data_IF_816907586983
#
_entry.id   IF_816907586983
#
_cell.length_a   1.000
_cell.length_b   1.000
_cell.length_c   1.000
_cell.angle_alpha   90.00
_cell.angle_beta   90.00
_cell.angle_gamma   90.00
#
_symmetry.space_group_name_H-M   'P 1'
#
loop_
_entity.id
_entity.type
_entity.pdbx_description
1 polymer ?
#
# COMPACT_ATOMS: atom_id res chain seq x y z
N UNK A 1 -41.54 -26.02 5.67
CA UNK A 1 -40.69 -24.93 6.32
C UNK A 1 -40.64 -25.19 7.73
N UNK A 2 -39.56 -25.28 8.56
CA UNK A 2 -39.74 -25.15 10.43
C UNK A 2 -38.46 -24.00 10.39
N UNK A 3 -39.51 -22.84 10.95
CA UNK A 3 -38.52 -21.78 11.66
C UNK A 3 -37.69 -22.70 12.97
N UNK A 4 -36.28 -21.84 12.71
CA UNK A 4 -35.68 -22.21 14.00
C UNK A 4 -35.19 -21.31 14.43
N UNK A 5 -35.55 -20.52 15.60
CA UNK A 5 -35.08 -19.84 16.18
C UNK A 5 -33.42 -20.07 16.75
N UNK A 6 -33.05 -19.26 16.44
CA UNK A 6 -31.14 -18.95 17.33
C UNK A 6 -31.84 -17.43 18.49
N UNK A 7 -32.01 -18.13 19.38
CA UNK A 7 -31.90 -17.29 20.63
C UNK A 7 -30.82 -16.79 21.05
N UNK A 8 -31.02 -15.28 20.66
CA UNK A 8 -30.04 -14.44 20.78
C UNK A 8 -29.60 -14.03 22.48
N UNK A 9 -28.99 -14.89 23.00
CA UNK A 9 -28.10 -14.64 24.65
C UNK A 9 -27.89 -13.26 24.74
N UNK A 10 -28.53 -12.30 24.97
CA UNK A 10 -27.68 -11.01 25.41
C UNK A 10 -27.20 -10.91 26.58
N UNK A 11 -26.09 -11.16 26.89
CA UNK A 11 -24.73 -10.73 27.48
C UNK A 11 -23.88 -9.44 26.68
N UNK A 12 -24.19 -8.43 27.00
CA UNK A 12 -22.98 -7.29 26.41
C UNK A 12 -21.65 -7.54 26.55
N UNK A 13 -21.14 -8.87 25.90
CA UNK A 13 -19.93 -8.86 25.43
C UNK A 13 -19.43 -7.77 24.58
N UNK A 14 -18.29 -7.13 25.04
CA UNK A 14 -17.41 -5.73 24.25
C UNK A 14 -17.06 -6.51 23.32
N UNK A 15 -17.39 -7.44 22.27
CA UNK A 15 -16.94 -8.16 21.24
C UNK A 15 -15.73 -7.91 20.67
N UNK A 16 -14.39 -8.24 20.85
CA UNK A 16 -13.58 -7.37 20.15
C UNK A 16 -13.28 -8.45 18.71
N UNK A 17 -12.99 -7.34 17.92
CA UNK A 17 -12.75 -7.46 16.45
C UNK A 17 -11.60 -7.62 16.46
N UNK A 18 -11.35 -8.31 15.81
CA UNK A 18 -9.71 -8.48 15.18
C UNK A 18 -9.37 -7.94 14.37
N UNK A 19 -8.07 -7.27 14.79
CA UNK A 19 -7.53 -6.09 13.95
C UNK A 19 -5.89 -6.82 13.76
N UNK A 20 -5.51 -5.98 11.86
CA UNK A 20 -4.26 -6.39 12.01
C UNK A 20 -4.21 -5.65 10.45
N UNK A 21 -3.40 -4.55 10.46
CA UNK A 21 -2.92 -3.82 9.39
C UNK A 21 -1.87 -4.52 8.63
N UNK A 22 -2.09 -4.79 7.52
CA UNK A 22 -0.60 -4.93 6.36
C UNK A 22 -1.15 -3.82 6.22
N UNK A 23 0.16 -3.46 5.40
CA UNK A 23 1.63 -3.24 5.72
C UNK A 23 2.25 -1.44 5.50
N UNK A 24 3.26 -1.28 5.59
CA UNK A 24 3.95 -0.16 5.91
C UNK A 24 4.61 -0.08 4.09
N UNK A 25 5.32 1.31 3.88
CA UNK A 25 5.95 1.34 2.49
C UNK A 25 6.94 1.16 2.89
N UNK A 26 6.97 0.27 1.31
CA UNK A 26 8.43 -0.63 1.26
C UNK A 26 8.33 -1.24 -0.33
N UNK A 27 9.15 -0.13 -1.50
CA UNK A 27 8.77 -0.76 -2.97
C UNK A 27 8.44 -3.10 -2.64
N UNK A 28 9.82 -3.17 -3.09
CA UNK A 28 9.80 -4.66 -3.37
C UNK A 28 10.12 -5.56 -2.03
N UNK A 29 10.62 -4.77 -0.94
CA UNK A 29 10.76 -5.19 0.06
C UNK A 29 9.29 -5.76 0.94
N UNK A 30 7.98 -5.47 0.13
CA UNK A 30 7.18 -5.79 0.69
C UNK A 30 6.21 -7.20 0.67
N UNK A 31 7.21 -7.85 -0.22
CA UNK A 31 6.92 -8.99 -0.12
C UNK A 31 7.21 -10.49 0.49
N UNK A 32 7.88 -9.61 2.11
CA UNK A 32 7.67 -10.51 3.23
C UNK A 32 6.15 -10.26 3.93
N UNK A 33 5.09 -9.28 3.67
CA UNK A 33 3.66 -9.18 4.41
C UNK A 33 3.27 -10.38 3.77
N UNK A 34 3.29 -11.12 2.51
CA UNK A 34 2.64 -12.16 2.18
C UNK A 34 2.87 -13.42 2.83
N UNK A 35 3.84 -13.60 3.43
CA UNK A 35 4.20 -15.10 4.27
C UNK A 35 3.74 -14.45 5.75
N UNK A 36 4.06 -13.20 6.49
CA UNK A 36 3.49 -12.53 7.56
C UNK A 36 1.84 -12.78 7.57
N UNK A 37 1.11 -12.36 6.19
CA UNK A 37 -0.34 -12.37 6.62
C UNK A 37 -1.21 -13.71 6.63
N UNK A 38 -0.05 -15.17 5.65
CA UNK A 38 -0.14 -15.86 5.88
C UNK A 38 -0.10 -17.40 7.38
N UNK A 39 0.78 -16.55 8.15
CA UNK A 39 1.34 -17.33 9.21
C UNK A 39 0.15 -16.75 10.32
N UNK A 40 0.07 -15.34 10.51
CA UNK A 40 -1.43 -14.72 11.16
C UNK A 40 -2.66 -15.31 10.95
N UNK A 41 -2.93 -15.89 9.77
CA UNK A 41 -4.10 -16.66 9.46
C UNK A 41 -4.03 -17.69 10.13
N UNK A 42 -3.01 -18.60 9.82
CA UNK A 42 -3.05 -19.71 9.91
C UNK A 42 -2.82 -19.85 12.01
N UNK A 43 -2.33 -19.11 12.22
CA UNK A 43 -2.72 -18.72 13.86
C UNK A 43 -4.32 -18.00 14.34
N UNK A 44 -5.08 -18.13 13.29
CA UNK A 44 -6.80 -17.62 13.70
C UNK A 44 -6.68 -16.00 13.79
N UNK A 45 -5.46 -15.37 13.18
CA UNK A 45 -5.37 -13.76 13.43
C UNK A 45 -5.90 -13.27 11.42
N UNK A 46 -6.88 -13.10 11.86
CA UNK A 46 -8.01 -12.39 10.76
C UNK A 46 -7.42 -10.42 10.36
N UNK A 47 -7.80 -9.69 9.88
CA UNK A 47 -7.81 -8.09 9.70
C UNK A 47 -9.54 -8.20 9.36
N UNK A 48 -9.75 -7.43 10.61
CA UNK A 48 -11.48 -6.63 10.11
C UNK A 48 -10.81 -5.47 9.50
N UNK A 49 -9.72 -5.15 9.07
CA UNK A 49 -9.80 -3.45 8.29
C UNK A 49 -8.12 -3.72 8.28
N UNK A 50 -8.13 -2.75 7.00
CA UNK A 50 -6.61 -2.98 6.00
C UNK A 50 -6.47 -1.65 5.81
N UNK A 51 -5.15 -0.84 6.18
CA UNK A 51 -5.08 0.24 5.90
C UNK A 51 -3.72 -0.04 5.36
N UNK A 52 -3.36 0.38 3.89
CA UNK A 52 -1.80 -0.36 3.22
C UNK A 52 -1.72 1.05 2.84
N UNK A 53 0.27 0.91 2.40
CA UNK A 53 0.93 2.00 1.68
C UNK A 53 1.45 1.52 0.80
N UNK A 54 2.07 1.94 -0.40
CA UNK A 54 2.67 1.88 -1.18
C UNK A 54 2.50 -0.21 -1.72
N UNK A 55 3.69 -0.78 -2.02
CA UNK A 55 3.44 -1.99 -2.06
C UNK A 55 2.28 -2.80 -0.83
N UNK A 56 2.68 -2.20 0.42
CA UNK A 56 1.25 -2.69 1.04
C UNK A 56 -0.05 -2.25 0.60
N UNK A 57 -0.15 -1.25 0.17
CA UNK A 57 -1.64 -0.90 -0.46
C UNK A 57 -2.03 -2.04 -1.42
N UNK A 58 -1.14 -2.82 -2.30
CA UNK A 58 -1.29 -3.33 -3.10
C UNK A 58 -1.43 -4.77 -2.52
N UNK A 59 -0.75 -5.07 -2.03
CA UNK A 59 -1.30 -6.40 -0.60
C UNK A 59 -2.08 -6.32 -0.35
N UNK A 60 -2.36 -5.45 0.27
CA UNK A 60 -3.67 -5.10 1.21
C UNK A 60 -4.78 -5.01 0.52
N UNK A 61 -4.83 -4.76 -0.80
CA UNK A 61 -6.32 -4.87 -1.86
C UNK A 61 -6.31 -5.92 -2.26
N UNK A 62 -5.56 -7.04 -2.32
CA UNK A 62 -5.50 -8.18 -2.59
C UNK A 62 -6.12 -8.90 -1.82
N UNK A 63 -5.56 -8.65 -0.46
CA UNK A 63 -6.32 -9.31 0.99
C UNK A 63 -7.65 -9.36 1.01
N UNK A 64 -8.13 -7.64 0.65
CA UNK A 64 -9.12 -7.32 0.80
C UNK A 64 -10.38 -8.18 0.59
N UNK A 65 -10.38 -8.75 -0.96
CA UNK A 65 -10.93 -9.15 -1.80
C UNK A 65 -12.19 -10.34 -1.34
N UNK A 66 -11.46 -11.12 -0.43
CA UNK A 66 -12.11 -12.64 0.43
C UNK A 66 -11.53 -12.02 2.06
N UNK A 67 -13.12 -12.11 2.98
CA UNK A 67 -12.77 -12.05 3.90
C UNK A 67 -11.91 -13.38 4.52
N UNK A 68 -11.83 -15.14 3.71
CA UNK A 68 -11.50 -16.58 3.65
C UNK A 68 -10.49 -16.44 3.16
N UNK A 69 -9.26 -16.26 3.58
CA UNK A 69 -7.74 -16.27 1.96
C UNK A 69 -7.81 -17.38 1.89
N UNK A 70 -7.39 -17.92 0.28
CA UNK A 70 -6.56 -18.85 -0.44
C UNK A 70 -5.16 -18.21 -0.86
N UNK A 71 -4.60 -18.84 0.23
CA UNK A 71 -2.99 -18.22 -0.15
C UNK A 71 -2.24 -19.22 -1.10
N UNK A 72 -2.46 -20.19 -1.18
CA UNK A 72 -1.77 -20.60 -2.37
C UNK A 72 -2.60 -20.15 -3.99
N UNK A 73 -3.89 -19.51 -4.13
CA UNK A 73 -3.87 -18.52 -5.10
C UNK A 73 -2.81 -17.24 -5.33
N UNK A 74 -3.49 -17.22 -3.81
CA UNK A 74 -2.74 -15.68 -3.89
C UNK A 74 -1.06 -16.14 -3.82
N UNK A 75 -0.56 -16.49 -3.84
CA UNK A 75 1.09 -17.02 -4.05
C UNK A 75 1.16 -17.58 -5.60
N UNK A 76 0.01 -18.07 -6.39
CA UNK A 76 0.15 -18.46 -7.68
C UNK A 76 0.05 -17.44 -8.62
N UNK A 77 -0.62 -16.32 -8.23
CA UNK A 77 -1.01 -15.16 -8.87
C UNK A 77 0.16 -13.96 -8.33
N UNK A 78 1.33 -14.21 -7.48
CA UNK A 78 2.41 -13.72 -7.19
C UNK A 78 3.67 -14.41 -8.58
N UNK A 79 3.44 -15.61 -8.47
CA UNK A 79 4.60 -16.49 -9.17
C UNK A 79 4.05 -15.71 -10.80
N UNK A 80 3.04 -15.70 -11.03
CA UNK A 80 2.35 -15.82 -12.30
C UNK A 80 2.48 -13.58 -12.97
N UNK A 81 2.92 -12.59 -11.95
CA UNK A 81 3.34 -12.00 -11.86
C UNK A 81 4.37 -11.68 -13.06
N UNK A 82 4.09 -10.96 -14.59
CA UNK A 82 5.23 -10.40 -15.75
C UNK A 82 5.65 -8.86 -15.40
N UNK A 83 7.25 -8.96 -14.87
CA UNK A 83 7.22 -7.79 -14.58
C UNK A 83 7.69 -6.69 -15.63
N UNK A 84 7.76 -7.46 -17.49
CA UNK A 84 7.52 -6.60 -18.51
C UNK A 84 6.50 -6.25 -18.74
N UNK A 85 5.23 -6.69 -18.26
CA UNK A 85 3.62 -6.66 -18.21
C UNK A 85 2.85 -4.87 -17.12
N UNK A 86 3.99 -5.71 -16.09
CA UNK A 86 3.68 -4.86 -15.06
C UNK A 86 4.58 -3.51 -15.08
N UNK A 87 5.33 -2.95 -15.74
CA UNK A 87 6.69 -2.14 -15.97
C UNK A 87 6.96 -2.02 -17.20
N UNK A 88 6.73 -1.08 -17.97
CA UNK A 88 6.99 -0.50 -19.55
C UNK A 88 7.45 0.98 -19.08
N UNK A 89 8.00 1.29 -20.30
CA UNK A 89 8.44 2.84 -20.61
C UNK A 89 7.60 3.59 -20.65
N UNK A 90 7.72 4.83 -20.51
CA UNK A 90 6.43 5.99 -20.02
C UNK A 90 5.93 6.33 -21.63
N UNK A 91 4.15 5.24 -20.83
CA UNK A 91 3.19 5.64 -22.02
C UNK A 91 2.25 5.88 -22.16
N UNK A 92 1.49 5.99 -20.49
CA UNK A 92 0.46 7.09 -20.20
C UNK A 92 0.81 8.37 -20.03
N UNK A 93 -0.29 9.44 -20.10
CA UNK A 93 -0.04 10.60 -20.28
C UNK A 93 -0.67 11.04 -18.98
N UNK A 94 0.05 11.75 -18.20
CA UNK A 94 0.25 12.36 -16.95
C UNK A 94 -0.89 12.99 -16.61
N UNK A 95 -2.04 12.77 -16.48
CA UNK A 95 -3.34 13.81 -15.60
C UNK A 95 -3.05 13.92 -13.87
N UNK A 96 -2.68 13.11 -13.13
CA UNK A 96 -3.18 12.98 -11.96
C UNK A 96 -1.85 12.54 -11.19
N UNK A 97 -0.99 11.49 -11.93
CA UNK A 97 -0.09 10.88 -10.88
C UNK A 97 1.45 11.83 -11.14
N UNK A 98 2.35 11.72 -10.96
CA UNK A 98 3.95 12.35 -11.13
C UNK A 98 4.38 11.43 -12.13
N UNK A 99 5.38 12.12 -12.99
CA UNK A 99 5.99 11.41 -14.10
C UNK A 99 7.57 10.80 -13.54
N UNK A 100 7.46 9.36 -13.77
CA UNK A 100 8.57 8.58 -13.50
C UNK A 100 9.57 8.03 -14.93
N UNK A 101 10.74 6.75 -14.30
CA UNK A 101 11.15 6.45 -15.39
C UNK A 101 10.46 5.52 -16.11
N UNK A 102 9.17 4.61 -15.56
CA UNK A 102 8.69 3.47 -15.74
C UNK A 102 7.20 3.99 -15.77
N UNK A 103 6.62 3.52 -16.32
CA UNK A 103 4.76 2.93 -16.12
C UNK A 103 4.59 2.04 -15.53
N UNK A 104 3.69 1.77 -14.18
CA UNK A 104 3.07 1.02 -13.83
C UNK A 104 1.63 0.53 -14.41
N UNK A 105 1.81 -0.31 -14.82
CA UNK A 105 0.61 -0.59 -15.27
C UNK A 105 -0.18 -2.17 -14.66
N UNK A 106 -1.12 -1.91 -13.76
CA UNK A 106 -2.10 -2.55 -12.71
C UNK A 106 -3.63 -2.64 -13.29
N UNK A 107 -3.91 -2.26 -14.51
CA UNK A 107 -5.12 -2.61 -15.01
C UNK A 107 -4.71 -4.22 -16.14
N UNK A 108 -3.76 -3.66 -16.72
CA UNK A 108 -3.28 -5.25 -17.92
C UNK A 108 -2.65 -6.55 -16.62
N UNK A 109 -2.18 -6.19 -15.87
CA UNK A 109 -1.94 -7.56 -14.85
C UNK A 109 -2.55 -7.96 -13.40
N UNK A 110 -3.56 -7.11 -12.82
CA UNK A 110 -3.94 -6.98 -11.79
C UNK A 110 -5.98 -6.47 -11.91
N UNK A 111 -6.48 -5.89 -13.37
CA UNK A 111 -7.28 -5.34 -13.82
C UNK A 111 -8.60 -6.05 -13.31
N UNK A 112 -8.49 -7.49 -14.13
CA UNK A 112 -9.50 -8.45 -14.03
C UNK A 112 -9.84 -9.22 -13.03
N UNK A 113 -9.37 -9.10 -11.59
CA UNK A 113 -9.27 -9.31 -9.88
C UNK A 113 -10.39 -8.41 -9.62
N UNK A 114 -10.19 -6.69 -9.66
CA UNK A 114 -11.02 -5.83 -9.43
C UNK A 114 -11.94 -5.19 -10.45
N UNK A 115 -12.83 -6.21 -11.21
CA UNK A 115 -13.86 -6.06 -11.57
C UNK A 115 -14.97 -6.36 -11.29
N UNK A 116 -16.29 -5.87 -11.82
CA UNK A 116 -17.48 -6.41 -11.22
C UNK A 116 -18.09 -7.18 -12.50
N UNK A 117 -18.98 -8.05 -11.92
CA UNK A 117 -19.46 -8.79 -13.19
C UNK A 117 -19.85 -8.02 -14.21
N UNK A 118 -20.08 -6.41 -13.97
CA UNK A 118 -20.57 -5.74 -14.85
C UNK A 118 -19.69 -5.47 -15.96
N UNK A 119 -18.41 -5.42 -15.69
CA UNK A 119 -16.93 -5.09 -16.40
C UNK A 119 -16.52 -3.82 -15.14
N UNK A 120 -17.39 -3.01 -14.75
CA UNK A 120 -17.17 -1.91 -14.03
C UNK A 120 -15.74 -2.54 -12.87
N UNK A 121 -15.27 -1.27 -12.76
CA UNK A 121 -13.62 -1.61 -11.70
C UNK A 121 -14.64 -1.48 -10.18
N UNK A 122 -14.03 -2.53 -9.70
CA UNK A 122 -14.22 -2.57 -8.13
C UNK A 122 -13.86 -1.20 -7.68
N UNK A 123 -14.77 -0.61 -6.10
CA UNK A 123 -14.76 0.73 -5.30
C UNK A 123 -14.47 0.18 -4.18
N UNK A 124 -13.64 1.00 -3.22
CA UNK A 124 -13.36 0.91 -2.22
C UNK A 124 -14.39 0.53 -1.14
N UNK A 125 -15.56 1.06 -1.02
CA UNK A 125 -16.31 0.77 -0.70
C UNK A 125 -17.23 -0.63 -0.93
N UNK A 126 -17.06 -1.21 -1.82
CA UNK A 126 -17.24 -2.49 -2.10
C UNK A 126 -16.53 -3.79 -2.04
N UNK A 127 -15.35 -3.82 -1.65
CA UNK A 127 -14.07 -4.59 -0.97
C UNK A 127 -15.30 -5.41 0.19
N UNK A 128 -14.96 -6.92 0.10
CA UNK A 128 -15.61 -7.48 1.48
C UNK A 128 -15.04 -7.29 3.05
N UNK A 129 -13.41 -7.16 2.66
CA UNK A 129 -12.83 -6.53 3.90
C UNK A 129 -12.84 -5.22 3.86
N UNK A 130 -13.28 -4.29 4.96
CA UNK A 130 -12.66 -2.87 5.10
C UNK A 130 -11.26 -2.73 4.39
N UNK A 131 -11.04 -1.67 3.76
CA UNK A 131 -9.53 -1.33 2.92
C UNK A 131 -9.44 0.16 2.76
N UNK A 132 -8.49 0.69 3.22
CA UNK A 132 -8.28 2.15 2.49
C UNK A 132 -6.98 2.28 2.05
N UNK A 133 -6.32 3.09 1.30
CA UNK A 133 -5.06 3.53 0.93
C UNK A 133 -4.54 5.10 1.36
N UNK A 134 -3.47 4.57 1.67
CA UNK A 134 -2.61 5.54 1.78
C UNK A 134 -1.63 6.42 0.54
N UNK A 135 -2.21 7.71 0.30
CA UNK A 135 -1.37 7.95 -0.47
C UNK A 135 -0.43 9.73 -0.19
N UNK A 136 0.49 10.00 -0.72
CA UNK A 136 1.05 11.40 -0.75
C UNK A 136 0.66 12.23 -2.00
N UNK A 137 -0.17 13.17 -1.62
CA UNK A 137 -0.89 14.62 -2.60
C UNK A 137 0.17 15.19 -2.20
N UNK A 138 0.95 15.63 -3.38
CA UNK A 138 2.32 16.34 -3.61
C UNK A 138 1.07 18.20 -3.62
N UNK A 139 2.01 19.15 -2.98
CA UNK A 139 1.22 20.24 -2.44
C UNK A 139 1.27 21.20 -3.47
N UNK A 140 0.26 21.76 -4.24
CA UNK A 140 0.20 22.73 -5.31
C UNK A 140 1.37 23.95 -5.27
N UNK A 141 1.73 24.48 -4.45
CA UNK A 141 2.91 25.42 -3.78
C UNK A 141 4.16 25.06 -4.08
N UNK A 142 4.40 23.36 -3.56
CA UNK A 142 5.46 22.70 -3.71
C UNK A 142 5.81 22.29 -5.22
N UNK A 143 4.67 21.87 -5.93
CA UNK A 143 4.74 21.60 -7.32
C UNK A 143 5.26 22.58 -8.32
N UNK A 144 4.82 23.65 -8.38
CA UNK A 144 5.35 24.47 -8.86
C UNK A 144 6.82 25.03 -9.06
N UNK A 145 7.34 24.30 -8.00
CA UNK A 145 8.47 24.52 -7.56
C UNK A 145 9.15 23.11 -7.86
N UNK A 146 8.95 22.53 -8.76
CA UNK A 146 9.86 21.05 -8.32
C UNK A 146 10.59 21.15 -9.76
N UNK A 147 11.47 20.31 -9.92
CA UNK A 147 12.35 20.81 -11.44
C UNK A 147 11.43 20.38 -12.66
N UNK A 148 11.68 20.63 -13.87
CA UNK A 148 10.81 20.74 -14.99
C UNK A 148 10.40 19.29 -15.09
N UNK A 149 11.54 18.47 -14.81
CA UNK A 149 11.25 16.54 -14.98
C UNK A 149 10.31 15.97 -14.48
N UNK A 150 9.95 16.68 -13.30
CA UNK A 150 8.98 15.69 -12.56
C UNK A 150 7.66 16.49 -12.60
N UNK A 151 7.62 17.53 -13.28
CA UNK A 151 6.32 18.35 -14.08
C UNK A 151 6.06 17.72 -15.77
N UNK A 152 7.26 17.41 -15.96
CA UNK A 152 7.27 16.58 -17.54
C UNK A 152 5.87 15.97 -18.08
N UNK A 153 5.52 16.26 -19.23
CA UNK A 153 4.40 15.00 -19.68
C UNK A 153 5.11 14.20 -20.24
N UNK A 154 4.51 13.32 -20.36
CA UNK A 154 4.80 11.73 -21.52
C UNK A 154 5.53 12.23 -22.86
N UNK A 155 4.55 13.39 -23.68
CA UNK A 155 5.13 13.77 -24.66
C UNK A 155 6.62 14.49 -24.90
N UNK A 156 6.51 15.11 -23.57
CA UNK A 156 8.15 15.91 -23.82
C UNK A 156 9.12 14.88 -23.15
N UNK A 157 8.82 14.07 -22.43
CA UNK A 157 9.47 12.47 -22.35
C UNK A 157 10.19 11.40 -23.55
N UNK A 158 8.99 11.15 -24.45
CA UNK A 158 9.09 10.31 -25.26
C UNK A 158 10.24 10.64 -26.54
N UNK A 159 10.75 11.75 -26.71
CA UNK A 159 11.71 11.86 -27.21
C UNK A 159 13.09 12.31 -26.84
N UNK A 160 13.11 11.95 -25.51
CA UNK A 160 14.75 11.15 -24.57
C UNK A 160 14.79 9.88 -24.08
N UNK A 161 14.00 9.62 -24.44
CA UNK A 161 13.67 7.61 -23.50
C UNK A 161 13.51 6.74 -24.87
N UNK A 162 14.52 7.22 -26.08
CA UNK A 162 13.73 6.40 -27.62
C UNK A 162 15.46 5.04 -27.44
N UNK A 163 15.84 5.34 -26.31
CA UNK A 163 16.51 4.06 -26.17
C UNK A 163 16.64 2.76 -25.25
N UNK A 164 15.44 3.50 -23.76
CA UNK A 164 15.23 2.49 -22.83
C UNK A 164 14.99 1.33 -23.11
N UNK A 165 14.24 1.26 -24.39
CA UNK A 165 13.23 -0.25 -24.50
C UNK A 165 14.26 -1.20 -24.93
N UNK A 166 15.94 -1.02 -24.42
CA UNK A 166 16.82 -1.92 -25.04
C UNK A 166 17.41 -2.56 -23.14
N UNK A 167 16.93 -2.37 -22.54
CA UNK A 167 17.79 -2.17 -21.14
C UNK A 167 17.67 -3.04 -20.61
N UNK A 168 18.48 -4.34 -20.24
CA UNK A 168 18.38 -5.19 -19.33
C UNK A 168 18.28 -4.94 -17.38
N UNK A 169 17.61 -5.41 -16.60
CA UNK A 169 17.97 -5.18 -15.31
C UNK A 169 19.09 -4.72 -14.79
N UNK A 170 20.47 -5.02 -15.13
CA UNK A 170 21.56 -4.19 -14.78
C UNK A 170 21.61 -3.14 -14.55
N UNK A 171 21.31 -2.39 -16.41
CA UNK A 171 21.34 -0.97 -16.58
C UNK A 171 20.26 -0.06 -16.40
N UNK A 172 19.35 -0.50 -16.01
CA UNK A 172 18.09 0.58 -14.60
C UNK A 172 18.40 0.70 -13.52
N UNK A 173 18.96 -0.08 -12.84
CA UNK A 173 19.25 -0.16 -11.18
C UNK A 173 20.18 1.31 -10.97
N UNK A 174 21.13 1.57 -11.80
CA UNK A 174 21.74 3.07 -11.38
C UNK A 174 21.09 4.25 -11.52
N UNK A 175 19.97 4.11 -12.46
CA UNK A 175 18.87 5.39 -12.54
C UNK A 175 17.83 5.52 -11.79
N UNK A 176 17.17 4.03 -11.40
CA UNK A 176 16.12 4.03 -10.22
C UNK A 176 17.07 4.18 -8.93
N UNK A 177 18.15 3.44 -8.87
CA UNK A 177 18.87 4.17 -7.83
C UNK A 177 19.19 5.76 -7.38
N UNK A 178 19.82 6.78 -8.46
CA UNK A 178 19.83 7.92 -8.23
C UNK A 178 18.66 8.47 -8.34
N UNK A 179 17.29 7.68 -8.71
CA UNK A 179 16.18 8.39 -8.42
C UNK A 179 15.61 8.18 -7.03
N UNK A 180 15.58 6.83 -6.49
CA UNK A 180 15.53 6.65 -5.11
C UNK A 180 15.50 8.17 -4.15
N UNK A 181 17.25 7.99 -4.75
CA UNK A 181 17.59 9.64 -3.73
C UNK A 181 16.89 10.97 -3.81
N UNK A 182 16.09 11.19 -5.02
CA UNK A 182 15.42 12.01 -5.42
C UNK A 182 14.03 12.04 -4.65
N UNK A 183 13.72 11.07 -4.17
CA UNK A 183 12.69 10.77 -3.28
C UNK A 183 12.86 11.58 -2.00
N UNK A 184 13.96 11.46 -1.39
CA UNK A 184 14.35 11.88 -0.19
C UNK A 184 13.37 13.29 -0.20
N UNK A 185 13.63 13.79 -0.80
CA UNK A 185 13.04 15.31 -1.16
C UNK A 185 11.01 15.90 -0.64
N UNK A 186 10.87 14.72 -0.82
CA UNK A 186 9.35 14.39 -1.14
C UNK A 186 8.88 14.02 0.90
N UNK A 187 9.65 13.69 1.39
CA UNK A 187 9.60 13.42 2.49
C UNK A 187 9.71 14.62 3.66
N UNK A 188 9.14 15.43 2.94
CA UNK A 188 9.07 17.00 4.13
C UNK A 188 7.16 17.43 3.74
N UNK A 189 6.96 17.52 5.06
CA UNK A 189 5.24 17.69 4.94
C UNK A 189 4.86 19.17 4.17
N UNK A 190 5.91 19.73 3.79
CA UNK A 190 5.66 21.39 3.49
C UNK A 190 5.51 20.68 2.00
N UNK A 191 6.13 19.64 1.54
CA UNK A 191 5.98 19.37 -0.03
C UNK A 191 4.68 18.44 -0.65
N UNK A 192 4.65 17.59 0.36
CA UNK A 192 3.69 16.49 0.76
C UNK A 192 2.52 16.44 1.80
N UNK A 193 1.13 15.93 1.66
CA UNK A 193 0.28 15.62 2.61
C UNK A 193 -0.35 13.79 2.45
N UNK A 194 -0.25 13.46 3.32
CA UNK A 194 -0.75 11.89 3.60
C UNK A 194 -2.44 12.42 2.86
N UNK A 195 -3.12 11.33 2.19
CA UNK A 195 -4.18 11.91 1.80
C UNK A 195 -4.93 10.13 1.88
N UNK A 196 -5.83 10.10 2.43
CA UNK A 196 -6.32 8.37 2.36
C UNK A 196 -7.65 7.83 1.89
N UNK A 197 -7.39 7.44 0.30
CA UNK A 197 -8.39 6.62 -0.51
C UNK A 197 -9.27 5.75 0.91
N UNK A 198 -10.92 5.78 0.70
CA UNK A 198 -11.85 5.98 1.23
C UNK A 198 -12.22 5.84 2.64
N UNK A 199 -11.51 7.37 2.72
CA UNK A 199 -11.35 7.99 4.31
C UNK A 199 -12.73 8.83 4.33
N UNK A 200 -13.13 9.09 3.31
CA UNK A 200 -15.08 9.80 3.12
C UNK A 200 -15.89 9.46 2.35
N UNK A 201 -16.79 9.79 2.16
CA UNK A 201 -17.64 9.56 0.84
C UNK A 201 -17.47 9.70 -0.84
N UNK A 202 -16.40 10.78 -0.86
CA UNK A 202 -15.84 11.09 -2.39
C UNK A 202 -14.69 9.86 -2.34
N UNK A 203 -13.62 9.57 -1.49
CA UNK A 203 -12.57 8.74 -1.62
C UNK A 203 -12.81 7.43 -1.32
N UNK A 204 -14.61 6.80 -0.61
CA UNK A 204 -14.89 5.46 -1.07
C UNK A 204 -15.39 4.77 -2.30
N UNK A 205 -15.75 6.06 -2.81
CA UNK A 205 -16.10 5.93 -4.63
C UNK A 205 -14.88 5.68 -5.63
N UNK A 206 -13.78 5.67 -4.81
CA UNK A 206 -12.88 5.63 -5.63
C UNK A 206 -12.41 4.34 -6.18
N UNK A 207 -11.88 3.73 -7.12
CA UNK A 207 -11.28 2.85 -7.76
C UNK A 207 -10.53 1.86 -7.27
N UNK A 208 -10.50 0.96 -6.46
CA UNK A 208 -9.60 0.20 -5.55
C UNK A 208 -8.34 0.22 -6.15
N UNK A 209 -7.87 -0.25 -7.20
CA UNK A 209 -7.05 -0.52 -7.90
C UNK A 209 -6.51 0.79 -8.20
N UNK A 210 -7.20 2.00 -8.47
CA UNK A 210 -6.47 3.08 -8.86
C UNK A 210 -5.82 3.52 -7.17
N UNK A 211 -6.04 3.30 -6.41
CA UNK A 211 -6.12 3.79 -5.20
C UNK A 211 -4.72 2.94 -4.88
N UNK A 212 -4.67 2.09 -4.80
CA UNK A 212 -3.45 1.03 -4.57
C UNK A 212 -2.52 1.28 -5.40
N UNK A 213 -2.50 1.44 -7.14
CA UNK A 213 -1.45 2.30 -7.82
C UNK A 213 -1.04 3.74 -7.55
N UNK A 214 -1.80 4.46 -7.09
CA UNK A 214 -1.46 5.92 -7.17
C UNK A 214 -0.77 5.74 -5.93
N UNK A 215 -1.02 4.54 -4.72
CA UNK A 215 0.18 4.73 -3.60
C UNK A 215 1.17 3.62 -3.84
N UNK A 216 1.22 3.09 -4.81
CA UNK A 216 2.62 2.54 -5.08
C UNK A 216 3.54 3.36 -5.95
N UNK A 217 3.06 4.32 -6.74
CA UNK A 217 3.92 4.88 -7.48
C UNK A 217 5.07 6.21 -7.01
N UNK A 218 6.16 5.57 -6.62
CA UNK A 218 6.94 6.12 -5.79
C UNK A 218 7.93 7.51 -6.75
N UNK A 219 7.79 8.38 -6.55
CA UNK A 219 7.64 9.48 -7.58
C UNK A 219 9.46 10.05 -8.16
N UNK A 220 8.95 9.67 -9.42
CA UNK A 220 10.20 9.98 -9.89
C UNK A 220 11.14 8.46 -10.34
N UNK A 221 10.40 7.52 -9.93
CA UNK A 221 10.71 6.17 -10.24
C UNK A 221 9.36 5.44 -10.88
N UNK A 222 8.02 5.47 -10.20
CA UNK A 222 7.27 4.80 -11.07
C UNK A 222 6.17 6.11 -11.34
N UNK A 223 5.71 5.85 -12.74
CA UNK A 223 4.40 6.54 -12.74
C UNK A 223 3.25 5.87 -12.80
N UNK A 224 1.81 5.72 -12.23
CA UNK A 224 0.60 5.74 -12.51
C UNK A 224 -0.37 6.34 -12.50
N UNK A 225 -1.31 6.39 -13.25
CA UNK A 225 -2.82 7.43 -13.65
C UNK A 225 -3.25 6.39 -13.94
N UNK A 226 -4.62 6.63 -14.28
CA UNK A 226 -5.81 6.34 -14.62
C UNK A 226 -6.67 5.96 -15.45
N UNK A 227 -7.07 4.86 -16.68
CA UNK A 227 -7.45 4.68 -18.14
C UNK A 227 -7.91 6.26 -18.37
N UNK A 228 -7.70 6.58 -19.44
CA UNK A 228 -8.41 7.77 -19.74
C UNK A 228 -9.81 7.83 -20.24
N UNK A 229 -10.32 6.64 -20.67
CA UNK A 229 -11.73 5.97 -20.77
C UNK A 229 -12.77 6.33 -19.22
N UNK A 230 -11.69 6.07 -18.08
CA UNK A 230 -12.82 6.33 -16.53
C UNK A 230 -12.79 7.60 -16.25
N UNK A 231 -14.28 7.94 -16.87
CA UNK A 231 -14.27 9.42 -16.71
C UNK A 231 -14.83 10.02 -15.09
N UNK A 232 -15.21 9.17 -14.50
CA UNK A 232 -15.79 8.95 -13.10
C UNK A 232 -14.90 9.10 -12.06
N UNK A 233 -13.76 8.00 -12.43
CA UNK A 233 -12.51 8.45 -11.60
C UNK A 233 -11.98 9.69 -11.92
N UNK A 234 -11.93 9.87 -13.00
CA UNK A 234 -11.18 11.25 -13.58
C UNK A 234 -12.20 12.73 -12.78
N UNK A 235 -13.06 12.58 -12.46
CA UNK A 235 -14.23 13.62 -11.71
C UNK A 235 -13.66 13.53 -10.59
N UNK A 236 -13.47 12.25 -9.50
CA UNK A 236 -12.98 11.79 -8.35
C UNK A 236 -12.38 12.73 -8.05
N UNK A 237 -11.08 12.54 -8.73
CA UNK A 237 -9.54 13.11 -8.46
C UNK A 237 -9.26 14.53 -8.73
N UNK A 238 -9.87 14.90 -10.11
CA UNK A 238 -10.08 16.18 -9.87
C UNK A 238 -10.86 17.04 -8.60
N UNK A 239 -11.94 16.54 -8.38
CA UNK A 239 -12.44 17.23 -6.93
C UNK A 239 -11.82 17.08 -5.86
N UNK A 240 -10.64 15.96 -6.04
CA UNK A 240 -9.90 15.89 -5.16
C UNK A 240 -8.72 16.42 -4.78
N UNK A 241 -8.22 16.82 -5.94
CA UNK A 241 -7.15 17.87 -5.99
C UNK A 241 -7.58 19.41 -5.56
N UNK A 242 -8.52 19.70 -6.19
CA UNK A 242 -8.99 20.97 -5.87
C UNK A 242 -9.36 21.36 -3.79
N UNK A 243 -10.25 19.79 -4.08
CA UNK A 243 -10.39 19.86 -2.47
C UNK A 243 -8.65 19.55 -1.33
N UNK A 244 -7.95 19.05 -2.06
CA UNK A 244 -6.70 19.40 -0.83
C UNK A 244 -5.56 20.54 -1.50
N UNK A 245 -5.52 20.96 -2.75
CA UNK A 245 -5.02 21.63 -3.36
C UNK A 245 -3.72 21.36 -3.47
N UNK A 246 -4.04 20.00 -4.42
CA UNK A 246 -2.65 18.89 -4.48
C UNK A 246 -2.52 19.36 -6.11
N UNK A 247 -1.42 18.81 -6.69
CA UNK A 247 -1.05 18.67 -8.36
C UNK A 247 -0.82 17.65 -8.29
N UNK A 248 -0.46 16.67 -7.72
CA UNK A 248 0.00 15.20 -8.03
C UNK A 248 -0.28 14.18 -6.89
N UNK A 249 -0.53 13.16 -7.39
CA UNK A 249 -0.63 11.91 -6.34
C UNK A 249 0.41 11.11 -6.98
N UNK A 250 1.30 10.87 -5.37
CA UNK A 250 2.60 9.85 -5.42
C UNK A 250 2.47 9.18 -4.30
N UNK A 251 3.67 7.86 -4.50
CA UNK A 251 3.92 7.16 -2.99
C UNK A 251 3.63 7.66 -1.68
N UNK A 252 2.37 6.97 -1.18
CA UNK A 252 1.98 7.03 -0.04
C UNK A 252 3.02 7.26 1.60
N UNK A 253 3.97 6.45 0.85
CA UNK A 253 5.45 6.28 1.84
C UNK A 253 5.91 7.22 2.12
N UNK A 254 6.21 8.27 0.80
CA UNK A 254 6.82 9.41 1.57
C UNK A 254 5.74 10.47 1.95
N UNK A 255 5.04 10.49 3.03
CA UNK A 255 4.44 10.88 3.50
C UNK A 255 4.00 10.29 5.07
N UNK A 256 3.49 8.60 4.41
CA UNK A 256 3.68 8.02 6.12
C UNK A 256 3.97 6.38 5.67
N UNK A 257 4.72 6.08 6.08
CA UNK A 257 5.35 5.06 5.78
C UNK A 257 4.59 3.83 6.43
N UNK A 258 4.38 3.90 7.72
CA UNK A 258 3.96 3.24 8.68
C UNK A 258 2.88 3.89 9.29
N UNK A 259 1.12 3.38 8.27
CA UNK A 259 0.45 4.48 8.88
C UNK A 259 -0.77 4.16 9.37
N UNK A 260 0.17 3.98 10.76
CA UNK A 260 -0.56 3.63 12.25
C UNK A 260 -1.25 4.52 12.79
N UNK A 261 -0.76 6.19 12.64
CA UNK A 261 -2.08 6.83 13.24
C UNK A 261 -3.19 7.18 12.48
N UNK A 262 -2.99 6.82 11.02
CA UNK A 262 -3.98 6.94 9.98
C UNK A 262 -4.90 5.87 10.56
N UNK A 263 -4.64 4.63 11.08
CA UNK A 263 -5.59 3.95 10.92
C UNK A 263 -5.87 3.80 11.89
N UNK A 264 -5.59 3.99 13.25
CA UNK A 264 -6.02 4.73 14.36
C UNK A 264 -6.74 5.75 14.46
N UNK A 265 -6.64 7.05 13.98
CA UNK A 265 -7.78 7.71 13.66
C UNK A 265 -9.26 7.51 12.81
N UNK A 266 -9.27 6.24 11.91
CA UNK A 266 -10.13 5.41 11.47
C UNK A 266 -10.95 4.83 11.99
N UNK A 267 -10.25 3.92 12.73
CA UNK A 267 -10.56 3.51 14.10
C UNK A 267 -11.92 4.23 14.85
N UNK A 268 -11.28 5.14 15.20
CA UNK A 268 -11.63 6.30 16.32
C UNK A 268 -13.20 6.84 15.51
N UNK A 269 -12.93 7.29 14.59
CA UNK A 269 -13.70 7.63 13.91
C UNK A 269 -14.95 6.75 13.51
N UNK A 270 -15.51 5.30 13.65
CA UNK A 270 -16.56 4.46 13.92
C UNK A 270 -15.65 3.61 12.38
N UNK A 271 -14.89 4.15 11.77
CA UNK A 271 -14.72 2.61 10.39
C UNK A 271 -15.09 1.30 10.27
N UNK A 272 -15.26 0.60 11.52
CA UNK A 272 -15.25 -0.35 11.67
C UNK A 272 -16.20 -1.03 13.08
N UNK A 273 -17.16 0.19 12.90
CA UNK A 273 -18.52 -0.25 14.36
C UNK A 273 -18.09 0.10 15.42
N UNK A 274 -16.69 -0.47 15.67
CA UNK A 274 -16.14 -0.37 16.87
C UNK A 274 -14.96 0.98 17.34
N UNK A 275 -14.60 1.13 18.33
CA UNK A 275 -13.33 2.17 18.84
C UNK A 275 -12.30 0.38 19.33
N UNK A 276 -12.90 -0.13 19.84
CA UNK A 276 -12.03 -0.87 20.71
C UNK A 276 -11.37 -2.08 19.94
N UNK A 277 -10.25 -1.81 19.08
CA UNK A 277 -9.06 -2.38 18.16
C UNK A 277 -7.73 -2.32 18.66
N UNK A 278 -6.60 -3.36 18.24
CA UNK A 278 -5.81 -3.38 18.39
C UNK A 278 -4.55 -2.76 16.87
N UNK A 279 -4.11 -1.72 17.11
CA UNK A 279 -2.96 -1.31 16.07
C UNK A 279 -1.87 -2.37 15.86
N UNK A 280 -1.66 -3.69 15.07
CA UNK A 280 -0.31 -4.06 14.51
C UNK A 280 -0.24 -3.71 13.44
N UNK A 281 1.01 -2.97 13.29
CA UNK A 281 1.52 -2.41 12.55
C UNK A 281 3.01 -2.98 11.77
N UNK A 282 2.96 -3.02 10.22
CA UNK A 282 4.41 -3.73 9.66
C UNK A 282 5.36 -2.75 9.14
N UNK A 283 6.42 -2.87 9.52
CA UNK A 283 7.43 -1.97 9.03
C UNK A 283 8.85 -2.80 8.43
N UNK A 284 8.79 -2.86 6.70
CA UNK A 284 10.09 -3.40 6.11
C UNK A 284 11.08 -2.44 5.44
N UNK A 285 10.88 -1.57 5.97
CA UNK A 285 11.81 -0.10 5.27
C UNK A 285 12.45 0.04 6.60
N UNK A 286 12.66 -0.37 8.17
CA UNK A 286 13.47 0.38 8.60
C UNK A 286 15.00 0.40 8.18
N UNK A 287 15.72 1.09 9.06
CA UNK A 287 16.96 0.64 8.95
C UNK A 287 18.06 -0.04 8.70
N UNK A 288 18.35 -1.16 8.02
CA UNK A 288 19.25 -1.98 8.24
C UNK A 288 20.48 -2.07 8.18
N UNK A 289 21.46 -2.65 8.95
CA UNK A 289 23.02 -2.89 8.54
C UNK A 289 22.95 -3.89 7.62
N UNK A 290 22.60 -3.96 6.10
CA UNK A 290 22.72 -4.83 5.61
C UNK A 290 23.44 -3.88 4.34
N UNK A 291 25.19 -5.01 3.82
CA UNK A 291 25.90 -4.07 3.26
C UNK A 291 24.97 -4.10 1.69
N UNK A 292 24.14 -4.44 1.79
CA UNK A 292 23.08 -4.35 -0.28
C UNK A 292 22.27 -3.26 -0.03
N UNK A 293 21.95 -2.99 1.46
CA UNK A 293 20.85 -2.15 1.50
C UNK A 293 21.81 -0.52 2.17
N UNK A 294 22.85 -0.58 2.46
CA UNK A 294 23.63 0.88 3.28
C UNK A 294 23.24 2.08 1.86
N UNK A 295 23.22 1.95 0.61
CA UNK A 295 23.01 2.84 -0.40
C UNK A 295 21.87 3.82 -0.18
N UNK A 296 20.77 3.18 1.20
CA UNK A 296 19.70 3.84 1.48
C UNK A 296 19.36 4.19 2.62
N UNK A 297 20.40 4.38 3.25
CA UNK A 297 20.58 4.81 4.32
C UNK A 297 19.97 6.29 5.02
N UNK A 298 20.37 7.31 4.16
CA UNK A 298 19.67 8.73 3.55
C UNK A 298 18.28 8.55 3.62
N UNK A 299 17.30 7.80 3.07
CA UNK A 299 16.16 7.60 2.84
C UNK A 299 15.55 6.86 4.16
N UNK A 300 16.22 5.82 4.62
CA UNK A 300 15.52 4.81 5.71
C UNK A 300 15.99 6.01 6.87
N UNK A 301 16.76 6.66 7.18
CA UNK A 301 16.63 7.87 7.97
C UNK A 301 15.26 8.45 8.37
N UNK A 302 15.39 9.08 6.82
CA UNK A 302 14.07 10.22 6.81
C UNK A 302 12.59 9.44 6.81
N UNK A 303 13.11 7.57 6.80
CA UNK A 303 11.35 6.97 7.10
C UNK A 303 11.69 6.72 8.44
N UNK A 304 12.74 6.54 8.81
CA UNK A 304 12.84 6.72 10.74
C UNK A 304 12.15 7.69 11.49
N UNK A 305 11.89 8.99 10.55
CA UNK A 305 11.73 10.13 11.65
C UNK A 305 10.20 9.79 11.44
N UNK A 306 9.34 9.37 10.59
CA UNK A 306 8.22 9.20 10.47
C UNK A 306 7.41 8.28 11.54
N UNK A 307 8.73 7.13 11.48
CA UNK A 307 8.21 5.99 12.70
C UNK A 307 8.19 6.63 13.56
N UNK A 308 8.81 7.58 14.65
CA UNK A 308 8.52 8.30 15.57
C UNK A 308 7.33 8.79 15.72
N UNK A 309 6.75 9.51 14.93
CA UNK A 309 5.41 10.22 14.66
C UNK A 309 4.34 9.23 14.82
N UNK A 310 4.88 8.07 14.28
CA UNK A 310 3.36 6.79 14.35
C UNK A 310 3.77 6.24 15.56
N UNK A 311 4.68 5.55 16.12
CA UNK A 311 4.66 4.60 17.13
C UNK A 311 3.77 4.96 18.14
N UNK A 312 3.51 5.82 18.40
CA UNK A 312 2.66 6.17 19.81
C UNK A 312 1.11 5.72 19.24
N UNK A 313 0.63 5.26 18.01
CA UNK A 313 -0.95 4.85 17.49
C UNK A 313 -0.53 3.45 17.00
N UNK A 314 0.27 2.76 17.50
CA UNK A 314 0.69 1.64 16.90
C UNK A 314 0.52 0.85 18.30
N UNK A 315 -0.69 -0.44 18.87
CA UNK A 315 -0.03 -1.47 19.67
C UNK A 315 0.93 -2.15 19.61
N UNK A 316 1.11 -2.82 18.13
CA UNK A 316 2.65 -3.69 18.32
C UNK A 316 2.89 -2.57 17.09
N UNK A 317 4.65 -3.42 17.16
CA UNK A 317 4.92 -3.08 15.41
C UNK A 317 6.08 -3.99 15.35
N UNK A 318 5.84 -5.09 14.06
CA UNK A 318 6.21 -6.09 13.58
C UNK A 318 7.48 -5.31 12.51
N UNK A 319 8.86 -5.59 12.93
CA UNK A 319 9.80 -5.03 12.18
C UNK A 319 10.50 -6.06 11.24
N UNK A 320 10.63 -6.28 9.98
CA UNK A 320 10.45 -7.36 9.27
C UNK A 320 12.06 -7.15 8.98
N UNK A 321 13.13 -8.05 8.72
CA UNK A 321 14.44 -8.95 8.38
C UNK A 321 14.65 -10.41 8.73
N UNK A 322 15.42 -10.90 7.60
CA UNK A 322 15.78 -10.44 6.46
C UNK A 322 14.62 -9.66 5.23
N UNK A 323 14.76 -8.68 4.36
CA UNK A 323 14.01 -8.45 3.33
C UNK A 323 14.41 -8.09 2.19
N UNK A 324 13.67 -8.49 0.92
CA UNK A 324 14.17 -8.07 -0.27
C UNK A 324 14.84 -6.43 -0.87
N UNK A 325 15.57 -6.45 -1.72
CA UNK A 325 16.27 -5.58 -1.91
C UNK A 325 15.04 -4.35 -2.70
N UNK A 326 15.16 -2.81 -2.32
CA UNK A 326 13.59 -2.35 -2.91
C UNK A 326 14.23 -2.03 -4.33
N UNK A 327 14.82 -2.43 -5.21
CA UNK A 327 14.99 -2.51 -6.92
C UNK A 327 14.30 -3.40 -7.01
N UNK A 328 14.22 -4.68 -6.58
CA UNK A 328 13.60 -6.53 -6.83
C UNK A 328 12.00 -5.82 -7.07
N UNK A 329 11.73 -5.20 -7.76
CA UNK A 329 10.15 -4.51 -8.01
C UNK A 329 9.28 -5.64 -7.66
N UNK A 330 9.63 -6.71 -8.87
CA UNK A 330 9.23 -7.93 -9.12
C UNK A 330 10.09 -9.12 -8.91
N UNK A 331 10.42 -9.94 -7.60
CA UNK A 331 11.02 -10.81 -7.66
C UNK A 331 11.33 -12.28 -8.52
N UNK A 332 12.78 -12.76 -8.59
CA UNK A 332 12.43 -14.19 -8.44
C UNK A 332 11.53 -15.09 -8.60
N UNK A 333 11.12 -16.30 -8.59
CA UNK A 333 10.11 -17.44 -7.59
C UNK A 333 10.83 -17.16 -6.48
N UNK A 334 11.93 -18.26 -6.30
CA UNK A 334 13.09 -18.61 -5.60
C UNK A 334 13.13 -17.14 -4.27
N UNK A 335 13.23 -16.00 -4.39
CA UNK A 335 13.59 -15.18 -3.61
C UNK A 335 12.33 -14.35 -3.32
N UNK A 336 11.38 -14.76 -4.30
CA UNK A 336 9.59 -14.70 -2.86
C UNK A 336 9.41 -15.47 -2.46
N UNK A 337 9.70 -17.02 -2.47
CA UNK A 337 9.52 -17.90 -1.93
C UNK A 337 10.31 -18.01 -0.79
N UNK A 338 11.29 -17.57 -0.84
CA UNK A 338 12.48 -17.03 0.42
C UNK A 338 11.67 -15.86 1.43
N UNK A 339 11.44 -14.88 0.71
CA UNK A 339 10.47 -13.77 1.90
C UNK A 339 9.35 -14.01 2.31
N UNK A 340 8.89 -15.52 1.72
CA UNK A 340 7.71 -15.84 2.44
C UNK A 340 8.01 -16.58 3.73
N UNK A 341 9.04 -17.41 3.72
CA UNK A 341 9.59 -17.63 5.23
C UNK A 341 9.97 -16.80 6.02
N UNK A 342 10.95 -15.70 5.58
CA UNK A 342 11.24 -14.53 6.36
C UNK A 342 9.60 -13.99 7.17
N UNK A 343 8.75 -13.08 6.31
CA UNK A 343 7.82 -12.61 6.46
C UNK A 343 6.69 -13.40 7.66
N UNK A 344 6.81 -15.03 8.02
CA UNK A 344 6.25 -16.03 8.70
C UNK A 344 6.94 -16.07 10.15
N UNK A 345 8.53 -16.10 9.98
CA UNK A 345 9.21 -16.27 10.67
C UNK A 345 9.53 -14.58 12.03
N UNK A 346 8.96 -13.32 11.55
CA UNK A 346 8.70 -12.18 11.96
C UNK A 346 7.87 -12.09 12.57
N UNK A 347 6.74 -12.82 12.22
CA UNK A 347 5.61 -12.80 13.56
C UNK A 347 5.68 -13.43 14.08
N UNK A 348 6.35 -14.65 13.90
CA UNK A 348 6.29 -15.63 15.12
C UNK A 348 5.95 -15.14 16.59
N UNK A 349 7.23 -14.58 16.97
CA UNK A 349 7.13 -13.76 18.57
C UNK A 349 5.93 -12.86 18.91
N UNK A 350 5.45 -12.70 17.97
CA UNK A 350 4.15 -11.78 18.34
C UNK A 350 3.01 -12.57 19.03
N UNK A 351 2.73 -13.58 18.39
CA UNK A 351 1.95 -14.73 17.77
C UNK A 351 0.68 -14.82 19.57
N UNK A 352 1.98 -14.98 20.95
CA UNK A 352 1.52 -14.79 21.80
C UNK A 352 0.71 -13.26 22.62
N UNK A 353 0.92 -12.57 21.82
CA UNK A 353 0.33 -11.02 22.21
C UNK A 353 -0.32 -11.04 21.89
N UNK A 354 -0.16 -11.05 20.11
CA UNK A 354 -1.63 -11.03 19.75
C UNK A 354 -2.97 -11.84 20.24
N UNK A 355 -2.40 -12.97 20.55
CA UNK A 355 -3.59 -13.93 20.73
C UNK A 355 -4.14 -13.32 22.45
N UNK A 356 -3.01 -12.75 23.40
CA UNK A 356 -3.84 -11.84 24.47
C UNK A 356 -4.65 -11.14 24.34
N UNK A 357 -4.07 -9.48 23.17
CA UNK A 357 -4.69 -8.62 23.24
C UNK A 357 -6.20 -8.82 22.61
N UNK A 358 -6.52 -9.99 21.61
CA UNK A 358 -7.20 -9.94 21.01
C UNK A 358 -8.44 -11.00 21.65
N UNK A 359 -8.24 -11.55 22.89
CA UNK A 359 -9.04 -12.30 24.04
C UNK A 359 -10.19 -11.29 24.46
N UNK A 360 -11.70 -11.80 24.37
CA UNK A 360 -12.64 -11.09 24.63
C UNK A 360 -12.25 -10.52 26.22
N UNK A 361 -12.75 -9.29 26.81
CA UNK A 361 -12.77 -9.22 28.05
C UNK A 361 -14.42 -9.27 28.05
N UNK A 362 -14.87 -9.82 29.09
CA UNK A 362 -16.00 -10.37 29.51
C UNK A 362 -15.90 -9.17 31.41
N UNK A 363 -16.98 -8.61 31.36
CA UNK A 363 -17.10 -8.41 32.58
C UNK A 363 -18.02 -9.12 33.74
N UNK A 364 -17.26 -9.30 34.61
CA UNK A 364 -18.43 -10.78 35.72
C UNK A 364 -19.11 -9.50 36.69
N UNK A 365 -20.78 -9.57 36.14
CA UNK A 365 -21.13 -8.98 36.97
C UNK A 365 -21.35 -9.12 38.47
#
# INVERSE_FOLDING_TARGET
>A
MPTTSRLLSSTPSAGRNTWCSPPGAAASTGWVYVGAARRLDQAGVQPSYILGTSMGALIGLIMSRTPTQNWDEHIALAHGLDRRKLFAPIGIKRKHGMSGLLTLWLHDSLGHLFRQEDGTPTRINQLPVAYEAVVAGVRRAAFDKLPRRFRATAASMRSRVAPLARYSQRSLAPAIATRMWQVAAFFDPRVVRPIVFGADSLTAECDALDAAGFSAAIPGVLHYDIDDANTRMDQLLTELADRESISALVDGGVSSNVPAEQAWRRVQAGKIGTRNAMVLAWDCFHPQWDPRHLWLQPITQAVALQHVRNAPFADHVIRFSPTLSPIDLVPEPDRFDTSLGWGAAAVEPALPLLAKLLEPVGWDE
#
